data_IF_899823607729
#
_entry.id   IF_899823607729
#
_cell.length_a   1.000
_cell.length_b   1.000
_cell.length_c   1.000
_cell.angle_alpha   90.00
_cell.angle_beta   90.00
_cell.angle_gamma   90.00
#
_symmetry.space_group_name_H-M   'P 1'
#
loop_
_entity.id
_entity.type
_entity.pdbx_description
1 polymer ?
#
# COMPACT_ATOMS: atom_id res chain seq x y z
N UNK A 1 -5.62 2.83 29.70
CA UNK A 1 -5.32 2.67 28.46
C UNK A 1 -5.22 3.61 27.36
N UNK A 2 -4.56 4.41 27.26
CA UNK A 2 -4.74 5.94 26.21
C UNK A 2 -4.54 5.16 25.09
N UNK A 3 -5.11 5.23 23.89
CA UNK A 3 -5.53 4.07 22.47
C UNK A 3 -4.81 5.70 21.90
N UNK A 4 -3.56 5.64 21.77
CA UNK A 4 -2.68 6.22 21.22
C UNK A 4 -2.93 6.48 19.53
N UNK A 5 -4.15 7.09 19.12
CA UNK A 5 -4.30 7.45 17.90
C UNK A 5 -3.53 7.84 17.02
N UNK A 6 -2.44 7.32 16.39
CA UNK A 6 -1.55 8.38 15.54
C UNK A 6 -2.10 8.73 14.71
N UNK A 7 -2.45 10.22 14.93
CA UNK A 7 -3.08 11.23 14.09
C UNK A 7 -1.98 12.21 12.83
N UNK A 8 -1.97 11.40 12.03
CA UNK A 8 -1.08 11.44 10.86
C UNK A 8 -0.72 13.39 10.71
N UNK A 9 0.17 13.73 11.02
CA UNK A 9 0.46 15.42 10.57
C UNK A 9 1.11 15.72 9.36
N UNK A 10 0.50 16.03 8.79
CA UNK A 10 0.57 16.38 7.57
C UNK A 10 2.13 17.64 7.92
N UNK A 11 3.11 17.42 7.01
CA UNK A 11 4.53 18.89 7.24
C UNK A 11 3.94 19.67 6.17
N UNK A 12 3.38 20.78 5.98
CA UNK A 12 2.94 21.27 5.02
C UNK A 12 3.93 22.42 4.84
N UNK A 13 5.01 21.84 4.47
CA UNK A 13 6.13 23.00 3.93
C UNK A 13 6.19 22.70 2.28
N UNK A 14 6.45 24.22 2.02
CA UNK A 14 6.98 25.15 0.51
C UNK A 14 8.15 23.78 0.30
N UNK A 15 8.44 23.80 -1.50
CA UNK A 15 9.41 23.00 -1.84
C UNK A 15 10.88 23.86 -1.62
N UNK A 16 11.25 24.46 -0.89
CA UNK A 16 12.69 24.98 -0.59
C UNK A 16 13.73 24.23 -0.65
N UNK A 17 14.17 23.02 -1.24
CA UNK A 17 14.87 22.13 -1.11
C UNK A 17 16.08 22.89 -2.12
N UNK A 18 15.65 23.18 -3.41
CA UNK A 18 16.27 24.43 -4.63
C UNK A 18 16.97 25.75 -3.64
N UNK A 19 16.54 26.46 -3.10
CA UNK A 19 17.09 27.08 -2.28
C UNK A 19 18.02 26.85 -1.54
N UNK A 20 17.77 26.01 -0.31
CA UNK A 20 18.35 25.69 0.09
C UNK A 20 19.86 24.78 0.08
N UNK A 21 19.75 23.92 -1.26
CA UNK A 21 20.49 23.28 -2.24
C UNK A 21 21.76 24.30 -2.14
N UNK A 22 21.25 25.62 -2.81
CA UNK A 22 22.08 26.87 -3.70
C UNK A 22 22.89 27.33 -2.55
N UNK A 23 21.92 27.57 -1.43
CA UNK A 23 22.68 28.17 -0.14
C UNK A 23 23.76 27.34 0.35
N UNK A 24 23.07 26.33 0.69
CA UNK A 24 24.47 25.47 1.54
C UNK A 24 25.35 25.01 0.48
N UNK A 25 25.30 25.01 -1.24
CA UNK A 25 26.36 24.67 -1.93
C UNK A 25 27.27 26.15 -2.35
N UNK A 26 27.02 27.47 -2.08
CA UNK A 26 27.56 28.01 -2.28
C UNK A 26 28.23 28.68 -0.63
N UNK A 27 27.79 28.57 0.46
CA UNK A 27 28.49 27.63 1.48
C UNK A 27 29.83 27.38 1.58
N UNK A 28 29.95 26.00 0.76
CA UNK A 28 30.31 25.12 0.91
C UNK A 28 31.35 25.71 -0.21
N UNK A 29 31.22 26.39 -1.09
CA UNK A 29 32.53 26.96 -2.11
C UNK A 29 33.00 28.07 -1.76
N UNK A 30 32.23 28.91 -0.51
CA UNK A 30 33.02 30.15 0.00
C UNK A 30 33.72 29.08 0.90
N UNK A 31 34.01 28.32 1.69
CA UNK A 31 35.02 27.53 2.70
C UNK A 31 36.22 27.10 1.70
N UNK A 32 35.79 26.40 0.63
CA UNK A 32 36.97 25.99 -0.50
C UNK A 32 37.57 27.27 -0.64
N UNK A 33 36.84 28.35 -0.84
CA UNK A 33 37.52 29.13 -1.65
C UNK A 33 38.48 29.89 -0.39
N UNK A 34 37.93 30.08 0.89
CA UNK A 34 38.92 30.42 2.20
C UNK A 34 39.70 29.80 2.26
N UNK A 35 39.62 28.34 2.27
CA UNK A 35 40.69 27.29 2.48
C UNK A 35 41.88 27.41 1.64
N UNK A 36 41.89 27.69 0.46
CA UNK A 36 42.59 27.72 -0.30
C UNK A 36 43.91 29.18 -0.50
N UNK A 37 42.75 30.59 0.05
CA UNK A 37 43.34 31.74 0.71
C UNK A 37 43.82 31.85 1.67
N UNK A 38 43.39 31.02 2.50
CA UNK A 38 44.64 30.80 3.52
C UNK A 38 45.51 29.82 3.94
N UNK A 39 45.68 29.21 2.78
CA UNK A 39 46.86 28.14 2.03
C UNK A 39 48.19 29.36 1.47
N UNK A 40 47.40 30.00 0.75
CA UNK A 40 48.16 31.30 0.22
C UNK A 40 48.97 31.93 1.50
N UNK A 41 48.37 32.67 1.96
CA UNK A 41 48.61 33.57 3.22
C UNK A 41 49.41 33.14 3.68
N UNK A 42 49.46 31.38 4.35
CA UNK A 42 50.45 30.56 4.66
C UNK A 42 51.91 30.31 4.43
N UNK A 43 51.90 30.64 2.80
CA UNK A 43 53.22 30.51 1.90
C UNK A 43 53.87 31.87 2.40
N UNK A 44 53.13 32.72 2.62
CA UNK A 44 53.75 34.18 2.42
C UNK A 44 53.63 34.74 3.59
N UNK A 45 53.70 34.20 4.67
CA UNK A 45 53.66 34.98 5.86
C UNK A 45 55.36 34.39 6.41
N UNK A 46 55.51 35.51 7.36
CA UNK A 46 57.26 35.53 7.76
C UNK A 46 57.27 34.43 9.41
N UNK A 47 57.89 34.16 9.71
CA UNK A 47 58.23 33.09 10.95
C UNK A 47 57.88 33.93 12.55
N UNK A 48 56.18 34.04 12.58
CA UNK A 48 55.99 34.51 14.10
C UNK A 48 54.37 34.95 13.72
N UNK A 49 53.96 35.27 12.48
CA UNK A 49 52.80 35.69 12.08
C UNK A 49 52.05 34.33 11.14
N UNK A 50 52.33 32.97 11.50
CA UNK A 50 51.86 31.74 10.97
C UNK A 50 50.50 31.39 11.44
N UNK A 51 50.31 31.66 13.22
CA UNK A 51 48.64 30.90 13.67
C UNK A 51 47.24 31.53 13.17
N UNK A 52 47.68 32.92 12.82
CA UNK A 52 46.32 33.15 11.83
C UNK A 52 46.01 32.46 10.33
N UNK A 53 47.09 32.14 9.76
CA UNK A 53 46.65 31.40 8.21
C UNK A 53 46.61 30.21 8.61
N UNK A 54 46.76 29.39 9.85
CA UNK A 54 46.88 27.98 10.01
C UNK A 54 45.13 27.39 10.53
N UNK A 55 45.45 28.79 11.61
CA UNK A 55 43.69 28.92 12.55
C UNK A 55 42.26 28.77 11.62
N UNK A 56 42.59 29.54 10.63
CA UNK A 56 41.83 29.58 9.29
C UNK A 56 41.29 27.94 8.33
N UNK A 57 42.47 28.04 7.82
CA UNK A 57 42.71 26.72 7.73
C UNK A 57 41.98 25.18 7.59
N UNK A 58 42.32 24.90 9.76
CA UNK A 58 41.53 23.96 10.74
C UNK A 58 40.31 24.63 10.79
N UNK A 59 39.47 25.62 10.91
CA UNK A 59 38.20 25.71 10.86
C UNK A 59 37.45 25.62 9.72
N UNK A 60 38.34 25.85 8.04
CA UNK A 60 37.76 25.59 7.14
C UNK A 60 37.62 24.15 6.67
N UNK A 61 38.73 23.37 7.20
CA UNK A 61 38.98 21.61 6.95
C UNK A 61 37.81 20.89 7.89
N UNK A 62 37.61 21.68 9.12
CA UNK A 62 36.44 21.26 10.08
C UNK A 62 35.66 21.30 9.08
N UNK A 63 35.13 22.78 8.65
CA UNK A 63 33.55 22.77 7.92
C UNK A 63 33.64 22.19 6.78
N UNK A 64 34.48 21.91 6.14
CA UNK A 64 34.59 21.18 4.63
C UNK A 64 33.87 19.62 5.23
N UNK A 65 34.50 19.07 6.35
CA UNK A 65 34.14 17.65 6.62
C UNK A 65 32.46 17.72 7.20
N UNK A 66 32.32 19.08 7.79
CA UNK A 66 31.01 18.75 8.75
C UNK A 66 29.95 19.25 7.68
N UNK A 67 30.20 20.24 6.64
CA UNK A 67 29.74 20.57 5.59
C UNK A 67 29.07 19.82 4.68
N UNK A 68 28.85 18.50 4.57
CA UNK A 68 28.46 17.47 4.01
C UNK A 68 26.93 17.29 4.68
N UNK A 69 26.78 17.46 5.86
CA UNK A 69 25.62 17.12 6.66
C UNK A 69 24.47 17.43 6.30
N UNK A 70 24.24 18.63 5.93
CA UNK A 70 23.05 19.79 5.36
C UNK A 70 22.32 19.02 4.18
N UNK A 71 23.13 18.18 3.19
CA UNK A 71 22.68 17.64 2.02
C UNK A 71 21.84 16.38 2.07
N UNK A 72 22.47 15.61 3.39
CA UNK A 72 21.26 14.64 3.63
C UNK A 72 19.87 14.57 3.97
N UNK A 73 19.53 15.70 4.27
CA UNK A 73 18.44 16.70 4.43
C UNK A 73 17.65 16.64 3.10
N UNK A 74 18.09 16.89 1.44
CA UNK A 74 18.08 16.74 0.93
C UNK A 74 16.48 15.57 0.57
N UNK A 75 15.38 15.73 -0.02
CA UNK A 75 14.47 14.87 -0.33
C UNK A 75 13.69 15.48 -1.78
N UNK A 76 13.45 14.38 -2.41
CA UNK A 76 12.60 14.85 -4.00
C UNK A 76 11.46 13.62 -3.53
N UNK A 77 10.00 14.30 -3.74
CA UNK A 77 9.12 13.46 -4.16
C UNK A 77 8.55 13.82 -5.27
N UNK A 78 8.16 12.74 -5.62
CA UNK A 78 7.17 12.08 -7.19
C UNK A 78 5.83 13.13 -6.90
N UNK A 79 5.10 13.57 -7.53
CA UNK A 79 3.71 13.06 -7.64
C UNK A 79 2.79 11.93 -6.85
N UNK A 80 1.78 12.20 -6.19
CA UNK A 80 1.49 10.39 -4.89
C UNK A 80 2.70 9.66 -4.62
N UNK A 81 3.14 10.76 -4.33
CA UNK A 81 4.42 9.61 -2.99
C UNK A 81 4.43 10.56 -2.15
N UNK A 82 4.70 9.87 -0.77
CA UNK A 82 5.07 10.19 1.00
C UNK A 82 5.53 9.64 1.42
N UNK A 83 6.42 10.46 1.88
CA UNK A 83 7.74 10.24 2.65
C UNK A 83 7.64 10.38 4.75
N UNK A 84 7.14 9.38 5.31
CA UNK A 84 7.05 9.39 6.85
C UNK A 84 8.36 9.52 7.41
N UNK A 85 8.45 10.90 8.48
CA UNK A 85 9.54 11.11 8.89
C UNK A 85 9.72 10.74 10.17
N UNK A 86 10.82 10.11 10.91
CA UNK A 86 10.96 9.80 11.90
C UNK A 86 12.41 10.76 12.56
N UNK A 87 12.20 11.26 13.65
CA UNK A 87 13.65 11.86 14.35
C UNK A 87 13.91 11.20 15.21
N UNK A 88 14.57 10.85 15.24
CA UNK A 88 15.37 9.73 16.63
C UNK A 88 13.84 8.76 17.49
N UNK A 89 13.39 8.02 16.39
CA UNK A 89 12.70 7.42 16.74
C UNK A 89 11.32 7.87 17.03
N UNK A 90 11.24 9.44 17.34
CA UNK A 90 9.78 10.00 17.23
C UNK A 90 9.46 9.94 16.05
N UNK A 91 7.43 9.66 15.25
CA UNK A 91 7.50 10.62 14.79
C UNK A 91 7.13 12.06 14.54
N UNK A 92 7.94 12.37 13.36
CA UNK A 92 7.79 14.23 13.03
C UNK A 92 6.80 14.34 12.10
N UNK A 93 6.62 13.63 11.62
CA UNK A 93 5.33 14.20 10.21
C UNK A 93 5.35 13.60 9.47
N UNK A 94 4.48 13.06 8.48
CA UNK A 94 4.72 13.13 6.54
C UNK A 94 4.60 14.48 5.63
N UNK A 95 5.31 14.06 4.88
CA UNK A 95 6.25 14.77 3.95
C UNK A 95 4.78 14.45 2.55
N UNK A 96 3.83 15.26 1.74
CA UNK A 96 3.05 14.95 0.94
C UNK A 96 3.06 15.93 0.00
N UNK A 97 2.65 15.58 -1.25
CA UNK A 97 3.26 16.39 -2.42
C UNK A 97 4.52 16.02 -3.28
N UNK A 98 4.79 16.60 -4.34
CA UNK A 98 5.36 17.22 -5.52
C UNK A 98 6.09 18.11 -4.92
N UNK A 99 7.92 17.96 -5.35
CA UNK A 99 8.57 18.94 -5.11
C UNK A 99 9.59 18.12 -4.47
N UNK A 100 10.91 19.38 -4.66
CA UNK A 100 12.66 19.15 -3.83
C UNK A 100 12.50 20.13 -2.24
N UNK A 101 12.48 19.13 -1.25
CA UNK A 101 12.28 19.34 0.08
C UNK A 101 13.40 19.23 0.66
N UNK A 102 14.02 19.99 1.49
CA UNK A 102 15.15 20.18 2.64
C UNK A 102 14.00 19.80 4.17
N UNK A 103 14.59 18.75 4.49
CA UNK A 103 14.58 18.27 5.92
C UNK A 103 15.42 18.05 7.03
N UNK A 104 15.47 18.20 8.04
CA UNK A 104 16.20 18.37 9.19
C UNK A 104 17.01 16.73 8.69
N UNK A 105 18.82 17.09 8.95
CA UNK A 105 19.50 16.13 7.78
C UNK A 105 19.65 14.80 8.89
N UNK A 106 19.08 14.47 10.12
CA UNK A 106 18.66 13.74 11.44
C UNK A 106 17.47 12.78 11.25
N UNK A 107 16.81 13.37 10.34
CA UNK A 107 15.40 12.50 9.96
C UNK A 107 15.64 11.84 9.18
N UNK A 108 15.12 10.27 9.71
CA UNK A 108 15.11 8.57 9.46
C UNK A 108 13.57 8.99 7.92
N UNK A 109 14.03 7.88 7.12
CA UNK A 109 12.34 7.39 6.49
C UNK A 109 12.56 6.44 6.91
N UNK A 110 10.90 5.74 7.21
CA UNK A 110 10.73 4.46 7.67
C UNK A 110 9.43 4.20 6.92
N UNK A 111 9.78 2.89 5.92
CA UNK A 111 8.61 2.25 5.67
C UNK A 111 8.91 0.78 5.34
N UNK A 112 8.15 -0.09 6.44
CA UNK A 112 7.94 -1.07 6.62
C UNK A 112 7.62 -2.03 5.85
N UNK A 113 6.84 -1.75 4.57
CA UNK A 113 6.18 -2.64 3.25
C UNK A 113 7.11 -2.05 1.95
N UNK A 114 8.26 -1.93 2.30
CA UNK A 114 8.96 -1.32 1.00
C UNK A 114 9.56 -2.61 0.20
N UNK A 115 9.78 -3.59 0.74
CA UNK A 115 10.56 -4.85 0.25
C UNK A 115 9.68 -6.05 0.20
N UNK A 116 8.00 -5.61 0.42
CA UNK A 116 7.60 -6.35 -0.03
C UNK A 116 6.46 -6.14 -1.42
N UNK A 117 6.74 -7.05 -2.10
CA UNK A 117 5.99 -7.57 -3.39
C UNK A 117 4.58 -7.96 -3.04
N UNK A 118 3.62 -7.72 -3.09
CA UNK A 118 2.18 -8.17 -3.73
C UNK A 118 2.04 -8.38 -5.22
N UNK A 119 1.30 -9.82 -5.23
CA UNK A 119 0.77 -10.08 -6.61
C UNK A 119 0.38 -9.32 -7.32
N UNK A 120 -0.01 -8.41 -7.58
CA UNK A 120 -0.28 -6.98 -8.05
C UNK A 120 -0.27 -7.68 -9.78
N UNK A 121 -1.49 -6.90 -10.49
CA UNK A 121 -1.58 -7.17 -11.86
C UNK A 121 -0.20 -6.59 -12.67
N UNK A 122 0.72 -6.11 -12.08
CA UNK A 122 2.33 -5.49 -12.61
C UNK A 122 3.25 -6.67 -12.44
N UNK A 123 3.23 -7.07 -11.68
CA UNK A 123 4.12 -8.61 -10.79
C UNK A 123 4.01 -9.75 -12.05
N UNK A 124 3.57 -9.59 -13.23
CA UNK A 124 4.10 -10.68 -14.28
C UNK A 124 6.03 -11.24 -13.75
N UNK A 125 5.45 -12.45 -12.42
CA UNK A 125 6.43 -12.89 -12.16
C UNK A 125 7.36 -13.84 -13.40
N UNK A 126 7.82 -13.21 -14.41
CA UNK A 126 8.69 -13.64 -15.46
C UNK A 126 9.73 -14.08 -14.55
N UNK A 127 10.40 -15.62 -14.17
CA UNK A 127 11.10 -15.99 -13.25
C UNK A 127 12.81 -15.73 -13.79
N UNK A 128 13.01 -14.61 -14.32
CA UNK A 128 14.33 -14.59 -15.39
C UNK A 128 14.72 -13.00 -15.54
N UNK A 129 14.14 -12.28 -14.38
CA UNK A 129 14.72 -10.66 -14.54
C UNK A 129 15.13 -10.48 -12.67
N UNK A 130 15.98 -11.23 -12.21
CA UNK A 130 16.63 -11.21 -11.00
C UNK A 130 17.85 -10.30 -11.37
N UNK A 131 18.04 -9.64 -12.70
CA UNK A 131 18.98 -9.20 -12.83
C UNK A 131 19.20 -7.33 -13.40
N UNK A 132 18.02 -6.89 -13.12
CA UNK A 132 17.84 -5.67 -13.79
C UNK A 132 17.68 -4.54 -12.57
N UNK A 133 19.01 -4.20 -11.74
CA UNK A 133 19.51 -3.29 -10.76
C UNK A 133 18.22 -1.93 -11.16
N UNK A 134 17.44 -1.40 -10.44
CA UNK A 134 16.21 0.03 -10.00
C UNK A 134 15.21 -0.37 -10.07
N UNK A 135 15.03 -1.12 -9.31
CA UNK A 135 13.85 -1.20 -8.18
C UNK A 135 14.61 -0.57 -6.76
N UNK A 136 15.02 0.46 -6.44
CA UNK A 136 15.20 0.91 -5.26
C UNK A 136 14.24 0.52 -4.12
N UNK A 137 14.97 -0.18 -3.07
CA UNK A 137 14.21 -0.25 -2.19
C UNK A 137 13.54 1.17 -1.08
N UNK A 138 12.39 1.39 -1.78
CA UNK A 138 11.95 3.04 -1.91
C UNK A 138 10.97 3.21 -0.44
N UNK A 139 11.71 3.89 0.00
CA UNK A 139 11.41 4.24 1.44
C UNK A 139 10.27 4.76 1.74
N UNK A 140 9.99 5.52 0.15
CA UNK A 140 8.66 6.27 -0.17
C UNK A 140 7.49 4.89 -0.49
N UNK A 141 6.10 5.63 0.32
CA UNK A 141 4.52 5.18 0.07
C UNK A 141 4.16 6.04 -1.19
N UNK A 142 3.48 5.06 -1.75
CA UNK A 142 2.64 5.28 -2.91
C UNK A 142 1.47 6.03 -2.40
N UNK A 143 0.66 6.95 -3.24
CA UNK A 143 -0.46 7.45 -2.63
C UNK A 143 -1.81 6.96 -3.74
N UNK A 144 -1.09 6.45 -5.06
CA UNK A 144 -1.60 5.78 -6.16
C UNK A 144 -3.09 4.92 -5.72
N UNK A 145 -3.55 4.82 -6.66
CA UNK A 145 -4.35 3.85 -6.50
C UNK A 145 -4.14 2.04 -6.92
N UNK A 146 -3.99 1.24 -6.04
CA UNK A 146 -3.04 0.38 -6.17
C UNK A 146 -4.11 -1.14 -6.46
N UNK A 147 -3.60 -2.21 -7.02
CA UNK A 147 -4.46 -3.17 -7.49
C UNK A 147 -3.92 -4.94 -6.66
N UNK A 148 -4.61 -5.71 -5.68
CA UNK A 148 -4.42 -6.58 -5.23
C UNK A 148 -5.37 -7.75 -5.66
N UNK A 149 -4.46 -8.55 -6.43
CA UNK A 149 -4.92 -9.49 -6.76
C UNK A 149 -4.42 -11.06 -5.83
N UNK A 150 -5.29 -11.39 -5.18
CA UNK A 150 -5.40 -12.83 -4.44
C UNK A 150 -5.62 -13.68 -4.68
N UNK A 151 -4.42 -14.83 -4.74
CA UNK A 151 -4.57 -16.56 -5.22
C UNK A 151 -6.37 -16.97 -5.17
N UNK A 152 -6.38 -17.78 -5.98
CA UNK A 152 -7.39 -18.62 -5.91
C UNK A 152 -7.69 -19.66 -4.72
N UNK A 153 -8.55 -19.41 -3.76
CA UNK A 153 -9.01 -20.11 -2.27
C UNK A 153 -9.97 -20.74 -2.76
N UNK A 154 -9.84 -22.00 -1.79
CA UNK A 154 -10.81 -23.07 -1.31
C UNK A 154 -11.49 -22.88 -0.85
N UNK A 155 -12.76 -22.74 -0.39
CA UNK A 155 -13.43 -22.14 0.50
C UNK A 155 -15.05 -22.87 0.18
N UNK A 156 -15.62 -23.54 1.71
CA UNK A 156 -16.86 -23.86 1.34
C UNK A 156 -18.20 -23.01 1.40
N UNK A 157 -19.04 -23.50 0.59
CA UNK A 157 -20.71 -22.30 0.23
C UNK A 157 -21.28 -22.42 1.82
N UNK A 158 -22.21 -21.77 1.89
CA UNK A 158 -23.30 -22.45 3.06
C UNK A 158 -23.94 -23.16 3.33
N UNK A 159 -24.17 -24.30 2.02
CA UNK A 159 -24.47 -25.36 1.86
C UNK A 159 -23.21 -26.39 2.34
N UNK A 160 -22.03 -26.44 2.34
CA UNK A 160 -21.19 -26.96 2.05
C UNK A 160 -20.33 -27.59 1.35
N UNK A 161 -20.32 -26.87 -0.11
CA UNK A 161 -19.95 -27.24 -1.80
C UNK A 161 -18.88 -26.53 -1.49
N UNK A 162 -17.58 -27.24 -2.08
CA UNK A 162 -16.30 -26.33 -1.77
C UNK A 162 -16.21 -25.88 -3.66
N UNK A 163 -15.99 -24.41 -3.06
CA UNK A 163 -16.08 -23.42 -4.31
C UNK A 163 -14.28 -22.61 -4.30
N UNK A 164 -14.14 -22.64 -5.51
CA UNK A 164 -12.87 -22.10 -5.68
C UNK A 164 -13.37 -20.36 -6.42
N UNK A 165 -12.55 -19.83 -5.16
CA UNK A 165 -12.52 -18.11 -5.42
C UNK A 165 -11.49 -17.46 -5.32
N UNK A 166 -11.68 -16.31 -6.29
CA UNK A 166 -10.97 -15.54 -6.10
C UNK A 166 -11.29 -13.88 -6.43
N UNK A 167 -10.10 -13.08 -5.35
CA UNK A 167 -11.16 -11.56 -5.79
C UNK A 167 -9.65 -10.22 -6.02
N UNK A 168 -9.87 -9.50 -6.56
CA UNK A 168 -9.06 -8.35 -6.94
C UNK A 168 -9.75 -7.05 -6.23
N UNK A 169 -8.91 -6.54 -5.54
CA UNK A 169 -8.81 -5.48 -4.44
C UNK A 169 -8.41 -3.88 -5.30
N UNK A 170 -9.27 -2.61 -5.54
CA UNK A 170 -8.17 -1.57 -5.39
C UNK A 170 -8.59 -0.76 -4.57
N UNK A 171 -7.10 -0.23 -4.18
CA UNK A 171 -7.09 0.30 -2.64
C UNK A 171 -6.08 1.27 -3.16
N UNK A 172 -6.03 2.13 -1.80
CA UNK A 172 -5.01 3.02 -2.03
C UNK A 172 -5.18 3.77 -0.06
N UNK A 173 -3.51 4.23 -0.06
CA UNK A 173 -3.04 4.55 0.94
C UNK A 173 -3.32 5.91 1.63
N UNK A 174 -4.43 6.36 2.46
CA UNK A 174 -4.96 7.37 2.92
C UNK A 174 -4.25 8.39 3.95
N UNK A 175 -3.95 7.61 4.68
CA UNK A 175 -3.63 7.89 6.39
C UNK A 175 -1.77 7.22 6.35
N UNK A 176 -0.69 7.65 6.15
CA UNK A 176 0.83 7.33 5.68
C UNK A 176 0.95 6.60 7.31
N UNK A 177 0.37 7.54 8.46
CA UNK A 177 1.02 7.33 9.59
C UNK A 177 0.16 5.96 10.31
N UNK A 178 -0.68 5.85 10.28
CA UNK A 178 -1.47 4.47 10.22
C UNK A 178 -1.11 3.40 9.63
N UNK A 179 -1.10 3.30 8.41
CA UNK A 179 -0.41 2.53 7.48
C UNK A 179 1.31 2.06 8.42
N UNK A 180 2.23 2.99 8.44
CA UNK A 180 3.42 2.35 9.10
C UNK A 180 3.40 2.31 10.55
N UNK A 181 2.65 2.82 11.21
CA UNK A 181 2.91 2.28 12.54
C UNK A 181 1.74 2.01 13.59
N UNK A 182 0.61 1.33 13.09
CA UNK A 182 -0.06 0.51 13.45
C UNK A 182 -0.23 -0.44 13.10
N UNK A 183 0.24 -0.90 12.29
CA UNK A 183 0.67 -2.49 11.62
C UNK A 183 2.09 -3.07 10.79
N UNK A 184 2.86 -3.60 11.41
CA UNK A 184 3.98 -4.42 10.83
C UNK A 184 4.25 -4.13 9.48
N UNK A 185 3.14 -4.12 8.61
CA UNK A 185 3.07 -4.78 6.72
C UNK A 185 1.76 -4.03 6.55
N UNK A 186 1.76 -3.24 6.34
CA UNK A 186 0.45 -2.70 5.45
C UNK A 186 -0.38 -3.63 4.59
N UNK A 187 0.76 -3.99 3.13
CA UNK A 187 0.74 -4.74 2.60
C UNK A 187 0.04 -6.31 2.77
N UNK A 188 0.93 -6.88 3.31
CA UNK A 188 0.44 -7.93 4.05
C UNK A 188 -0.54 -8.02 4.53
N UNK A 189 -0.78 -7.48 5.63
CA UNK A 189 -1.76 -7.33 6.04
C UNK A 189 -2.96 -7.09 5.71
N UNK A 190 -3.21 -6.14 4.52
CA UNK A 190 -4.17 -6.14 3.36
C UNK A 190 -4.18 -7.25 2.82
N UNK A 191 -3.76 -7.97 2.47
CA UNK A 191 -3.59 -8.71 1.88
C UNK A 191 -4.58 -11.09 2.45
N UNK A 192 -4.12 -10.50 3.73
CA UNK A 192 -4.91 -11.64 5.07
C UNK A 192 -6.18 -11.07 5.25
N UNK A 193 -6.53 -9.86 5.58
CA UNK A 193 -7.52 -9.02 5.53
C UNK A 193 -8.61 -9.76 4.34
N UNK A 194 -8.12 -9.70 3.04
CA UNK A 194 -8.97 -9.72 1.97
C UNK A 194 -9.35 -10.95 2.12
N UNK A 195 -8.69 -11.85 2.44
CA UNK A 195 -8.43 -13.41 2.38
C UNK A 195 -9.82 -14.43 3.42
N UNK A 196 -9.24 -13.33 4.95
CA UNK A 196 -10.14 -13.63 5.94
C UNK A 196 -11.77 -13.36 5.74
N UNK A 197 -11.92 -11.76 4.82
CA UNK A 197 -12.81 -10.94 4.78
C UNK A 197 -13.94 -12.12 3.65
N UNK A 198 -13.22 -12.55 2.60
CA UNK A 198 -13.70 -13.33 1.46
C UNK A 198 -14.31 -14.47 2.31
N UNK A 199 -13.58 -15.32 3.13
CA UNK A 199 -14.44 -16.47 3.67
C UNK A 199 -15.18 -16.46 4.57
N UNK A 200 -15.12 -15.24 5.56
CA UNK A 200 -16.58 -14.59 6.13
C UNK A 200 -17.61 -14.80 4.92
N UNK A 201 -17.38 -13.66 4.15
CA UNK A 201 -18.89 -13.63 3.13
C UNK A 201 -19.06 -14.96 2.48
N UNK A 202 -18.30 -15.77 1.65
CA UNK A 202 -18.48 -16.72 1.28
C UNK A 202 -19.53 -17.53 1.88
N UNK A 203 -18.79 -18.40 3.34
CA UNK A 203 -19.53 -19.02 3.68
C UNK A 203 -20.92 -18.46 4.26
N UNK A 204 -21.54 -17.44 3.63
CA UNK A 204 -23.12 -16.85 4.05
C UNK A 204 -23.56 -17.27 2.95
N UNK A 205 -23.67 -17.52 1.59
CA UNK A 205 -24.11 -17.44 0.72
C UNK A 205 -23.84 -18.84 -0.34
N UNK A 206 -24.96 -19.19 -0.41
CA UNK A 206 -24.44 -20.77 -1.32
C UNK A 206 -24.30 -20.29 -3.13
N UNK A 207 -23.52 -20.96 -3.59
CA UNK A 207 -22.50 -20.62 -5.02
C UNK A 207 -24.09 -20.61 -5.93
N UNK A 208 -24.44 -21.60 -6.10
CA UNK A 208 -25.83 -20.82 -6.69
C UNK A 208 -27.24 -21.47 -6.51
N UNK A 209 -28.20 -20.52 -6.37
CA UNK A 209 -29.62 -21.08 -6.17
C UNK A 209 -30.75 -20.16 -6.74
N UNK A 210 -31.66 -20.43 -7.06
CA UNK A 210 -33.07 -19.97 -7.43
C UNK A 210 -33.10 -18.60 -6.62
N UNK A 211 -33.80 -17.24 -7.48
CA UNK A 211 -34.10 -16.37 -6.53
C UNK A 211 -35.74 -16.50 -5.73
N UNK A 212 -34.91 -15.80 -4.82
CA UNK A 212 -36.47 -16.02 -3.28
C UNK A 212 -36.14 -17.55 -2.95
N UNK A 213 -35.42 -18.31 -2.62
CA UNK A 213 -35.31 -19.07 -1.95
C UNK A 213 -34.69 -18.66 -0.54
N UNK A 214 -34.92 -19.34 0.61
CA UNK A 214 -34.65 -19.36 1.81
C UNK A 214 -33.23 -20.36 1.46
N UNK A 215 -32.62 -20.60 1.68
CA UNK A 215 -31.27 -21.38 1.85
C UNK A 215 -30.82 -21.08 3.31
N UNK A 216 -30.85 -20.26 3.98
CA UNK A 216 -30.74 -20.31 5.74
C UNK A 216 -31.89 -20.68 6.14
N UNK A 217 -32.60 -20.54 6.20
CA UNK A 217 -33.68 -21.06 7.54
C UNK A 217 -34.48 -20.28 8.39
N UNK A 218 -34.20 -18.81 7.95
CA UNK A 218 -34.33 -17.52 8.75
C UNK A 218 -35.60 -17.51 8.19
N UNK A 219 -36.18 -17.54 7.30
CA UNK A 219 -37.96 -17.43 7.03
C UNK A 219 -38.16 -15.81 5.78
N UNK A 220 -36.54 -15.64 5.86
CA UNK A 220 -36.21 -14.45 4.76
C UNK A 220 -35.57 -15.38 3.35
N UNK A 221 -36.20 -14.41 2.42
CA UNK A 221 -35.44 -15.32 0.84
C UNK A 221 -33.84 -14.42 1.12
N UNK A 222 -33.34 -15.48 1.12
CA UNK A 222 -32.02 -15.01 0.93
C UNK A 222 -31.56 -13.77 -0.17
N UNK A 223 -30.27 -12.98 -0.04
CA UNK A 223 -29.76 -11.76 -0.87
C UNK A 223 -28.97 -12.45 -1.96
N UNK A 224 -29.40 -13.60 -2.21
CA UNK A 224 -29.39 -14.71 -3.51
C UNK A 224 -28.17 -15.20 -3.76
N UNK A 225 -27.47 -15.54 -4.61
CA UNK A 225 -26.12 -16.28 -4.67
C UNK A 225 -24.79 -16.20 -5.29
N UNK A 226 -23.83 -16.31 -5.34
CA UNK A 226 -22.49 -15.89 -5.14
C UNK A 226 -22.81 -15.46 -6.78
N UNK A 227 -22.96 -16.52 -7.95
CA UNK A 227 -22.89 -16.39 -9.28
C UNK A 227 -24.27 -15.14 -9.35
N UNK A 228 -25.59 -15.19 -9.12
CA UNK A 228 -26.45 -14.15 -9.30
C UNK A 228 -26.63 -12.99 -8.46
N UNK A 229 -25.79 -12.46 -7.37
CA UNK A 229 -25.79 -11.41 -6.93
C UNK A 229 -24.56 -11.23 -6.46
N UNK A 230 -23.83 -11.10 -7.68
CA UNK A 230 -22.72 -11.09 -7.18
C UNK A 230 -22.02 -9.75 -6.83
N UNK A 231 -23.08 -8.62 -7.42
CA UNK A 231 -22.74 -6.80 -7.38
C UNK A 231 -22.97 -6.46 -5.70
N UNK A 232 -24.05 -7.29 -4.88
CA UNK A 232 -24.51 -7.26 -3.26
C UNK A 232 -23.52 -7.98 -2.73
N UNK A 233 -22.51 -8.99 -3.06
CA UNK A 233 -21.65 -10.11 -2.33
C UNK A 233 -20.38 -9.13 -2.39
N UNK A 234 -20.36 -8.16 -3.73
CA UNK A 234 -19.00 -8.04 -3.68
C UNK A 234 -18.97 -6.23 -2.91
N UNK A 235 -20.06 -5.74 -2.80
CA UNK A 235 -20.31 -4.19 -1.81
C UNK A 235 -20.00 -4.93 -0.17
N UNK A 236 -20.55 -6.16 -0.13
CA UNK A 236 -20.32 -6.85 1.54
C UNK A 236 -18.83 -6.94 1.41
N UNK A 237 -18.05 -7.69 0.84
CA UNK A 237 -16.76 -7.75 0.88
C UNK A 237 -16.21 -6.35 0.67
N UNK A 238 -16.64 -5.99 0.09
CA UNK A 238 -16.11 -4.50 0.38
C UNK A 238 -15.59 -3.41 1.29
N UNK A 239 -17.08 -3.83 1.85
CA UNK A 239 -17.19 -3.20 3.47
C UNK A 239 -16.49 -3.87 4.42
N UNK A 240 -16.74 -4.66 4.19
CA UNK A 240 -15.91 -5.95 5.62
C UNK A 240 -14.57 -5.95 5.38
N UNK A 241 -13.75 -5.78 3.85
CA UNK A 241 -13.00 -5.83 4.02
C UNK A 241 -12.26 -4.27 4.86
N UNK A 242 -12.96 -2.91 4.59
CA UNK A 242 -12.92 -1.49 4.34
C UNK A 242 -13.00 -1.29 6.06
N UNK A 243 -14.04 -1.99 7.04
CA UNK A 243 -13.60 -2.17 8.64
C UNK A 243 -12.53 -2.38 8.99
N UNK A 244 -12.11 -3.96 8.40
CA UNK A 244 -10.60 -4.37 9.05
C UNK A 244 -9.52 -3.65 8.62
N UNK A 245 -9.41 -2.76 7.14
CA UNK A 245 -7.76 -2.13 7.27
C UNK A 245 -8.24 -0.59 7.56
N UNK A 246 -9.21 0.18 8.01
CA UNK A 246 -9.38 1.52 8.54
C UNK A 246 -8.34 1.62 9.65
N UNK A 247 -7.73 0.44 10.45
CA UNK A 247 -7.02 0.72 11.33
C UNK A 247 -5.18 1.01 10.63
N UNK A 248 -5.28 0.73 9.46
CA UNK A 248 -4.02 0.45 8.78
C UNK A 248 -4.07 1.79 8.07
N UNK A 249 -5.29 2.52 8.19
CA UNK A 249 -5.42 3.75 7.43
C UNK A 249 -5.11 3.73 5.66
N UNK A 250 -5.81 2.61 5.21
CA UNK A 250 -6.33 1.98 3.50
C UNK A 250 -7.76 2.42 3.89
N UNK A 251 -7.59 2.78 2.53
CA UNK A 251 -9.51 2.82 1.68
C UNK A 251 -9.12 2.21 0.44
N UNK A 252 -10.87 1.61 0.22
CA UNK A 252 -10.78 0.11 -0.78
C UNK A 252 -11.75 0.84 -1.19
N UNK A 253 -11.19 0.92 -2.63
CA UNK A 253 -11.95 1.84 -3.63
C UNK A 253 -13.37 0.88 -3.56
N UNK A 254 -12.85 -0.53 -4.25
CA UNK A 254 -13.75 -1.55 -4.93
C UNK A 254 -13.15 -3.00 -4.97
N UNK A 255 -14.12 -3.69 -4.41
CA UNK A 255 -13.60 -5.38 -5.00
C UNK A 255 -14.19 -5.54 -5.77
N UNK A 256 -13.68 -6.77 -6.68
CA UNK A 256 -14.78 -7.77 -7.48
C UNK A 256 -14.33 -9.08 -7.26
N UNK A 257 -14.59 -10.20 -7.96
CA UNK A 257 -14.68 -11.70 -7.99
C UNK A 257 -13.99 -11.89 -9.18
N UNK A 258 -12.95 -11.88 -9.33
CA UNK A 258 -12.28 -12.26 -11.06
C UNK A 258 -12.23 -14.15 -10.85
N UNK A 259 -12.68 -14.77 -10.55
CA UNK A 259 -12.86 -15.99 -10.30
C UNK A 259 -13.94 -16.68 -9.62
N UNK A 260 -14.85 -17.78 -9.81
CA UNK A 260 -16.09 -18.03 -9.22
C UNK A 260 -16.29 -19.50 -9.53
N UNK A 261 -15.79 -20.64 -9.07
CA UNK A 261 -16.28 -22.22 -9.72
C UNK A 261 -15.95 -22.88 -8.63
N UNK A 262 -17.29 -23.74 -9.15
CA UNK A 262 -17.10 -25.29 -7.76
C UNK A 262 -15.61 -25.94 -8.22
N UNK A 263 -15.37 -26.27 -7.04
CA UNK A 263 -13.93 -26.87 -6.40
C UNK A 263 -14.16 -28.55 -7.95
N UNK A 264 -12.56 -28.50 -8.26
CA UNK A 264 -12.82 -29.63 -9.51
C UNK A 264 -13.38 -30.98 -9.03
N UNK A 265 -13.77 -31.28 -7.79
CA UNK A 265 -13.66 -32.84 -7.23
C UNK A 265 -15.42 -33.07 -7.80
N UNK A 266 -16.05 -31.52 -7.37
CA UNK A 266 -17.60 -32.11 -7.46
C UNK A 266 -18.06 -31.40 -8.29
N UNK A 267 -17.25 -30.96 -9.39
CA UNK A 267 -17.86 -29.94 -10.77
C UNK A 267 -18.57 -30.97 -11.60
N UNK A 268 -18.45 -31.92 -11.64
CA UNK A 268 -19.25 -32.91 -12.24
C UNK A 268 -20.18 -32.98 -12.00
N UNK A 269 -20.43 -33.47 -10.53
CA UNK A 269 -21.58 -33.76 -9.82
C UNK A 269 -22.82 -32.46 -9.57
N UNK A 270 -22.06 -31.72 -9.38
CA UNK A 270 -23.04 -30.34 -9.71
C UNK A 270 -23.41 -30.03 -11.22
N UNK A 271 -22.91 -29.89 -12.05
CA UNK A 271 -23.53 -30.06 -13.28
C UNK A 271 -25.06 -30.88 -13.42
N UNK A 272 -24.53 -32.24 -13.19
CA UNK A 272 -25.50 -32.94 -13.28
C UNK A 272 -26.43 -32.81 -12.47
N UNK A 273 -26.51 -32.26 -10.92
CA UNK A 273 -27.69 -31.30 -10.32
C UNK A 273 -28.18 -30.71 -10.73
N UNK A 274 -27.61 -29.16 -11.22
CA UNK A 274 -28.07 -28.25 -12.43
C UNK A 274 -28.81 -28.72 -13.80
N UNK A 275 -28.26 -29.66 -14.87
CA UNK A 275 -29.14 -29.65 -14.76
C UNK A 275 -30.58 -30.93 -14.90
N UNK A 276 -30.47 -31.74 -14.41
CA UNK A 276 -31.53 -32.35 -13.39
C UNK A 276 -32.77 -31.23 -12.53
N UNK A 277 -32.24 -30.49 -11.87
CA UNK A 277 -33.07 -28.94 -11.49
C UNK A 277 -33.78 -28.60 -12.92
N UNK A 278 -32.75 -27.78 -13.42
CA UNK A 278 -33.56 -27.08 -14.89
C UNK A 278 -34.62 -28.25 -16.03
N UNK A 279 -34.01 -29.65 -15.54
CA UNK A 279 -35.72 -30.66 -16.50
C UNK A 279 -36.86 -30.09 -15.60
N UNK A 280 -36.52 -30.22 -14.33
CA UNK A 280 -37.73 -30.54 -13.28
C UNK A 280 -38.46 -28.74 -13.71
N UNK A 281 -37.79 -27.52 -13.36
CA UNK A 281 -38.00 -26.14 -13.94
C UNK A 281 -38.92 -25.75 -15.27
N UNK A 282 -38.55 -26.59 -16.07
CA UNK A 282 -39.57 -26.43 -17.20
C UNK A 282 -40.29 -27.10 -17.56
N UNK A 283 -39.94 -28.38 -16.80
CA UNK A 283 -41.45 -29.29 -16.67
C UNK A 283 -42.41 -28.64 -15.70
N UNK A 284 -42.31 -28.17 -14.77
CA UNK A 284 -43.25 -26.75 -14.09
C UNK A 284 -43.75 -25.89 -14.76
N UNK A 285 -42.64 -25.22 -15.43
CA UNK A 285 -43.23 -24.34 -16.08
C UNK A 285 -44.53 -24.50 -17.23
N UNK A 286 -44.04 -25.76 -18.05
CA UNK A 286 -44.78 -26.32 -18.97
C UNK A 286 -46.26 -26.45 -18.45
N UNK A 287 -46.47 -26.91 -17.32
CA UNK A 287 -48.27 -27.47 -16.27
C UNK A 287 -48.32 -26.13 -16.15
N UNK A 288 -47.62 -25.47 -15.45
CA UNK A 288 -48.67 -24.35 -14.94
C UNK A 288 -48.84 -22.98 -16.25
N UNK A 289 -48.04 -23.08 -17.03
CA UNK A 289 -48.78 -22.65 -18.48
C UNK A 289 -50.21 -23.47 -18.89
N UNK A 290 -49.52 -24.53 -19.18
CA UNK A 290 -50.98 -25.70 -19.26
C UNK A 290 -52.11 -25.06 -18.73
N UNK A 291 -52.09 -25.15 -17.44
CA UNK A 291 -53.13 -24.63 -16.26
C UNK A 291 -53.67 -23.44 -16.25
N UNK A 292 -52.72 -21.88 -16.89
CA UNK A 292 -53.30 -20.80 -16.92
C UNK A 292 -53.97 -20.36 -18.15
N UNK A 293 -54.40 -21.56 -19.09
CA UNK A 293 -54.85 -20.87 -20.50
C UNK A 293 -55.99 -21.94 -20.02
#
# INVERSE_FOLDING_TARGET
>A
KEDMEMNEKVLNKKPNGLAAAIGWGALYIIAIALCCAGFAMFEQAQEGSQYAPVALMVICAIWICVGWVPFMGLKILKPQEAIVLTLFGKYHGTLKGEGFYWVNPFCTTFNPAAKTKLGQSGDVTTEKSAATAGQSNSMKISLKVMTLSNAKQKINDCLGNPVEIGIAVTWRVVDTAKAVFNVDNYKEFLSLQCDTALRDIVRIYPYDVAPNVDTTGDGLADDGSLRGSSEIVVKRIRDKIQEKVEEAGLEIIEARITYLAYAPEIAAAMLQRQQASAIIDARKMIVDGAVGM
#
